data_IF_312585376633
#
_entry.id   IF_312585376633
#
_cell.length_a   1.000
_cell.length_b   1.000
_cell.length_c   1.000
_cell.angle_alpha   90.00
_cell.angle_beta   90.00
_cell.angle_gamma   90.00
#
_symmetry.space_group_name_H-M   'P 1'
#
loop_
_entity.id
_entity.type
_entity.pdbx_description
1 polymer ?
#
# COMPACT_ATOMS: atom_id res chain seq x y z
N UNK A 1 0.36 -14.86 -18.67
CA UNK A 1 0.70 -13.61 -18.21
C UNK A 1 -0.49 -13.47 -17.61
N UNK A 2 -0.55 -12.95 -16.04
CA UNK A 2 -1.52 -12.27 -15.26
C UNK A 2 -0.90 -10.79 -14.69
N UNK A 3 -1.84 -10.06 -15.31
CA UNK A 3 -1.78 -8.55 -14.40
C UNK A 3 -2.97 -7.54 -14.11
N UNK A 4 -2.93 -7.42 -12.94
CA UNK A 4 -3.52 -6.79 -12.36
C UNK A 4 -3.60 -5.19 -12.63
N UNK A 5 -4.65 -4.47 -11.99
CA UNK A 5 -5.01 -3.05 -12.87
C UNK A 5 -5.16 -2.09 -11.61
N UNK A 6 -4.42 -1.41 -10.85
CA UNK A 6 -5.28 -0.41 -9.87
C UNK A 6 -4.93 0.96 -10.10
N UNK A 7 -5.89 1.86 -10.57
CA UNK A 7 -5.49 3.27 -11.00
C UNK A 7 -5.28 3.88 -9.78
N UNK A 8 -5.80 3.80 -8.56
CA UNK A 8 -5.64 4.83 -7.67
C UNK A 8 -4.89 3.86 -6.44
N UNK A 9 -3.92 3.24 -6.32
CA UNK A 9 -3.48 2.61 -4.95
C UNK A 9 -3.01 3.51 -3.89
N UNK A 10 -2.53 2.54 -2.81
CA UNK A 10 -2.66 3.56 -1.73
C UNK A 10 -1.80 2.72 -0.55
N UNK A 11 -1.05 3.60 -0.09
CA UNK A 11 -0.09 3.15 1.19
C UNK A 11 -1.01 3.16 2.42
N UNK A 12 -2.24 2.09 3.20
CA UNK A 12 -2.20 1.82 4.19
C UNK A 12 -1.63 2.03 5.43
N UNK A 13 -2.23 2.79 6.67
CA UNK A 13 -1.34 3.02 7.66
C UNK A 13 -2.27 2.61 8.68
N UNK A 14 -2.10 1.28 9.26
CA UNK A 14 -3.16 1.09 10.36
C UNK A 14 -2.33 1.26 11.95
N UNK A 15 -2.54 2.01 12.69
CA UNK A 15 -2.06 2.21 14.34
C UNK A 15 -3.31 1.75 15.16
N UNK A 16 -2.32 0.91 16.37
CA UNK A 16 -3.56 0.67 17.58
C UNK A 16 -3.16 1.09 18.29
N UNK A 17 -4.37 1.78 19.12
CA UNK A 17 -3.67 2.73 20.43
C UNK A 17 -4.61 2.31 21.28
N UNK A 18 -4.17 2.21 22.57
CA UNK A 18 -4.77 1.57 23.72
C UNK A 18 -4.85 2.74 24.15
N UNK A 19 -6.37 2.59 25.15
CA UNK A 19 -7.48 3.65 25.46
C UNK A 19 -6.98 5.18 25.26
N UNK A 20 -7.31 5.37 23.61
CA UNK A 20 -7.01 6.79 23.19
C UNK A 20 -8.26 7.27 23.66
N UNK A 21 -7.23 8.97 24.56
CA UNK A 21 -8.17 9.94 24.76
C UNK A 21 -8.20 11.36 23.98
N UNK A 22 -9.36 11.78 23.50
CA UNK A 22 -8.76 12.96 22.72
C UNK A 22 -8.70 14.11 23.40
N UNK A 23 -7.43 15.50 22.75
CA UNK A 23 -7.25 16.36 23.33
C UNK A 23 -5.71 15.67 23.94
N UNK A 24 -5.69 14.76 24.55
CA UNK A 24 -3.83 14.15 24.71
C UNK A 24 -3.22 13.36 23.98
N UNK A 25 -1.95 13.58 24.50
CA UNK A 25 -1.13 12.90 23.53
C UNK A 25 -0.88 10.95 24.03
N UNK A 26 -1.67 10.41 22.59
CA UNK A 26 -1.74 9.29 22.76
C UNK A 26 -1.07 7.92 21.58
N UNK A 27 0.27 7.29 22.33
CA UNK A 27 1.23 6.85 21.40
C UNK A 27 0.37 5.25 20.84
N UNK A 28 1.30 4.82 19.61
CA UNK A 28 0.57 3.68 19.47
C UNK A 28 1.45 2.71 19.70
N UNK A 29 0.57 1.25 19.92
CA UNK A 29 0.79 0.27 20.69
C UNK A 29 1.44 -0.22 19.40
N UNK A 30 0.67 -0.18 18.26
CA UNK A 30 0.97 -0.93 17.40
C UNK A 30 1.14 -0.20 16.25
N UNK A 31 1.92 -0.72 14.77
CA UNK A 31 1.98 -0.02 13.66
C UNK A 31 2.26 -1.23 12.80
N UNK A 32 1.40 -1.05 11.66
CA UNK A 32 1.54 -1.39 10.01
C UNK A 32 1.40 -0.96 9.43
N UNK A 33 1.77 -1.30 7.67
CA UNK A 33 1.53 -0.70 6.68
C UNK A 33 0.98 -1.86 5.75
N UNK A 34 0.34 -1.44 5.09
CA UNK A 34 -0.24 -2.23 4.17
C UNK A 34 -0.45 -2.01 2.68
N UNK A 35 -0.59 -1.97 1.44
CA UNK A 35 -0.44 -1.71 0.47
C UNK A 35 -1.88 -2.10 -0.35
N UNK A 36 -2.79 -1.00 -0.53
CA UNK A 36 -3.93 -1.14 -0.91
C UNK A 36 -4.73 -0.85 -2.08
N UNK A 37 -5.48 -0.78 -2.37
CA UNK A 37 -6.48 -1.35 -3.57
C UNK A 37 -6.39 -2.60 -4.27
N UNK A 38 -7.54 -2.92 -4.89
CA UNK A 38 -7.86 -3.91 -5.35
C UNK A 38 -7.22 -5.14 -6.15
N UNK A 39 -6.60 -4.65 -6.92
CA UNK A 39 -5.68 -5.13 -8.46
C UNK A 39 -4.00 -5.92 -7.33
N UNK A 40 -4.06 -4.35 -6.26
CA UNK A 40 -3.09 -4.62 -5.61
C UNK A 40 -2.97 -6.26 -4.47
N UNK A 41 -4.19 -6.08 -3.98
CA UNK A 41 -4.86 -6.89 -3.10
C UNK A 41 -4.84 -8.74 -4.13
N UNK A 42 -5.31 -8.45 -5.51
CA UNK A 42 -5.47 -9.81 -5.92
C UNK A 42 -3.52 -10.22 -6.66
N UNK A 43 -2.76 -9.50 -6.68
CA UNK A 43 -1.71 -9.48 -6.77
C UNK A 43 -0.94 -9.99 -5.49
N UNK A 44 -0.84 -9.66 -4.46
CA UNK A 44 -0.69 -9.89 -3.58
C UNK A 44 -0.81 -11.61 -3.20
N UNK A 45 -2.54 -11.81 -3.49
CA UNK A 45 -2.88 -13.38 -3.38
C UNK A 45 -2.34 -14.30 -4.27
N UNK A 46 -2.36 -14.09 -5.40
CA UNK A 46 -1.11 -14.52 -6.45
C UNK A 46 0.07 -14.93 -5.77
N UNK A 47 0.70 -14.02 -5.47
CA UNK A 47 1.92 -14.34 -4.81
C UNK A 47 2.00 -15.11 -3.78
N UNK A 48 0.89 -15.26 -3.00
CA UNK A 48 0.72 -16.23 -1.69
C UNK A 48 0.51 -17.77 -2.14
N UNK A 49 0.06 -17.71 -3.59
CA UNK A 49 -0.70 -19.31 -4.20
C UNK A 49 0.84 -19.33 -5.04
N UNK A 50 1.92 -19.09 -4.97
CA UNK A 50 2.76 -19.05 -5.84
C UNK A 50 2.70 -18.63 -7.51
N UNK A 51 1.65 -18.05 -7.86
CA UNK A 51 1.21 -16.94 -8.99
C UNK A 51 1.67 -15.85 -9.29
N UNK A 52 2.82 -16.15 -10.19
CA UNK A 52 3.09 -14.89 -10.54
C UNK A 52 1.96 -13.75 -11.54
N UNK A 53 2.66 -12.34 -10.98
CA UNK A 53 1.67 -11.59 -11.84
C UNK A 53 2.43 -10.18 -11.73
N UNK A 54 1.94 -9.07 -12.55
CA UNK A 54 2.18 -7.98 -12.73
C UNK A 54 1.75 -6.75 -12.29
N UNK A 55 1.62 -5.88 -11.40
CA UNK A 55 0.74 -4.88 -10.86
C UNK A 55 0.90 -3.67 -11.38
N UNK A 56 -0.02 -3.01 -12.28
CA UNK A 56 -0.10 -1.80 -13.15
C UNK A 56 -0.83 -0.70 -12.20
N UNK A 57 -0.31 0.58 -12.58
CA UNK A 57 -1.79 1.54 -11.87
C UNK A 57 -0.56 2.86 -11.83
N UNK A 58 -1.18 4.03 -11.51
CA UNK A 58 -0.18 5.12 -11.44
C UNK A 58 0.17 5.62 -9.62
N UNK A 59 1.07 5.56 -9.59
CA UNK A 59 2.13 6.09 -8.37
C UNK A 59 2.95 7.61 -8.76
N UNK A 60 2.73 8.16 -7.47
CA UNK A 60 3.34 9.86 -7.32
C UNK A 60 3.75 10.40 -6.11
N UNK A 61 4.99 10.68 -6.17
CA UNK A 61 6.13 11.17 -5.00
C UNK A 61 6.33 10.15 -3.85
N UNK A 62 6.91 10.44 -2.98
CA UNK A 62 7.73 9.67 -2.37
C UNK A 62 6.52 8.39 -1.74
N UNK A 63 5.75 8.92 -1.52
CA UNK A 63 4.69 7.73 -0.92
C UNK A 63 4.15 6.63 -2.36
N UNK A 64 4.20 6.89 -4.07
CA UNK A 64 4.36 6.34 -4.37
C UNK A 64 6.01 5.05 -4.78
N UNK A 65 6.97 5.87 -4.39
CA UNK A 65 7.96 4.82 -4.36
C UNK A 65 7.61 3.84 -3.35
N UNK A 66 7.57 4.46 -2.04
CA UNK A 66 7.38 3.76 -0.91
C UNK A 66 6.93 2.09 -1.57
N UNK A 67 5.60 2.63 -1.57
CA UNK A 67 4.54 1.38 -2.41
C UNK A 67 5.07 0.41 -3.30
N UNK A 68 5.54 1.11 -4.06
CA UNK A 68 6.53 0.38 -5.27
C UNK A 68 7.59 -0.48 -4.71
N UNK A 69 8.46 -0.31 -4.07
CA UNK A 69 9.69 -0.88 -3.02
C UNK A 69 8.96 -1.56 -2.03
N UNK A 70 7.94 -0.88 -1.79
CA UNK A 70 7.37 -2.31 -0.38
C UNK A 70 6.69 -3.86 -0.99
N UNK A 71 6.13 -3.00 -2.37
CA UNK A 71 5.87 -4.45 -3.17
C UNK A 71 6.84 -5.65 -3.95
N UNK A 72 8.17 -4.81 -4.20
CA UNK A 72 9.14 -5.40 -4.65
C UNK A 72 9.77 -6.07 -3.40
N UNK A 73 9.99 -5.74 -2.36
CA UNK A 73 10.68 -6.50 -1.15
C UNK A 73 9.59 -7.70 -1.00
N UNK A 74 7.94 -7.78 -0.83
CA UNK A 74 7.39 -8.81 -1.00
C UNK A 74 7.32 -10.06 -2.37
N UNK A 75 8.46 -9.54 -3.30
CA UNK A 75 8.22 -10.09 -4.53
C UNK A 75 7.19 -10.52 -5.74
N UNK A 76 6.93 -9.14 -5.51
CA UNK A 76 5.62 -8.46 -6.66
C UNK A 76 6.04 -7.93 -7.32
N UNK A 77 5.93 -8.56 -8.84
CA UNK A 77 6.14 -7.58 -9.95
C UNK A 77 5.58 -6.33 -10.13
N UNK A 78 6.27 -5.36 -10.86
CA UNK A 78 5.18 -3.95 -10.45
C UNK A 78 5.20 -2.90 -12.05
N UNK A 79 4.95 -2.44 -12.71
CA UNK A 79 5.31 -2.00 -13.80
C UNK A 79 4.10 -0.62 -13.63
N UNK A 80 4.21 0.40 -12.81
CA UNK A 80 3.57 1.19 -12.31
C UNK A 80 3.81 2.68 -13.12
N UNK A 81 3.24 3.56 -14.02
CA UNK A 81 3.15 4.56 -14.24
C UNK A 81 3.55 5.93 -13.27
N UNK A 82 4.59 6.47 -13.09
CA UNK A 82 4.80 7.67 -12.54
C UNK A 82 3.98 8.54 -13.02
N UNK A 83 3.79 9.65 -12.09
CA UNK A 83 2.92 10.69 -12.25
C UNK A 83 3.75 11.63 -11.67
N UNK A 84 3.60 13.48 -12.18
CA UNK A 84 4.65 13.94 -11.98
C UNK A 84 4.41 15.08 -10.36
N UNK A 85 2.78 15.24 -10.55
CA UNK A 85 2.59 15.85 -9.74
C UNK A 85 1.69 15.20 -8.57
N UNK A 86 1.77 15.34 -7.60
CA UNK A 86 0.92 14.80 -6.59
C UNK A 86 1.70 13.61 -5.66
N UNK A 87 0.88 13.23 -4.62
CA UNK A 87 1.43 11.63 -4.16
C UNK A 87 0.15 11.04 -4.02
N UNK A 88 1.11 9.42 -3.61
CA UNK A 88 0.31 8.43 -3.45
C UNK A 88 -0.70 8.62 -2.60
N UNK A 89 -1.83 8.11 -2.58
CA UNK A 89 -2.90 8.18 -1.23
C UNK A 89 -2.51 7.75 -0.29
N UNK A 90 -2.49 8.02 0.86
CA UNK A 90 -2.39 7.29 2.55
C UNK A 90 -3.62 7.46 3.16
N UNK A 91 -4.01 5.88 3.57
CA UNK A 91 -4.84 6.03 4.42
C UNK A 91 -4.69 5.67 5.68
N UNK A 92 -5.39 6.63 6.68
CA UNK A 92 -4.74 5.59 8.38
C UNK A 92 -5.76 5.29 8.78
N UNK A 93 -5.67 4.35 10.03
CA UNK A 93 -6.97 3.35 9.97
C UNK A 93 -6.34 3.50 11.66
N UNK A 94 -7.09 4.01 12.45
CA UNK A 94 -7.07 3.69 14.12
C UNK A 94 -7.47 2.71 14.74
N UNK A 95 -7.26 2.30 15.05
CA UNK A 95 -7.98 0.72 15.78
C UNK A 95 -7.92 0.52 17.48
#
# INVERSE_FOLDING_TARGET
>A
MIYTITFNPALDYVIQVDHFKAGQINRNKTENVYYGGKGINVSCILNELSVSSTALGFICGFTGKALKDGLHDLGIHTNFIEVEKGMTRINIKMK
#
